data_IF_090040131885
#
_entry.id   IF_090040131885
#
_cell.length_a   1.000
_cell.length_b   1.000
_cell.length_c   1.000
_cell.angle_alpha   90.00
_cell.angle_beta   90.00
_cell.angle_gamma   90.00
#
_symmetry.space_group_name_H-M   'P 1'
#
loop_
_entity.id
_entity.type
_entity.pdbx_description
1 polymer ?
#
# COMPACT_ATOMS: atom_id res chain seq x y z
N UNK A 1 -48.21 -2.32 23.40
CA UNK A 1 -46.73 -1.71 24.23
C UNK A 1 -45.20 -2.02 23.67
N UNK A 2 -45.28 -1.52 22.37
CA UNK A 2 -44.30 -1.56 21.39
C UNK A 2 -43.32 -0.87 21.99
N UNK A 3 -41.70 -1.66 22.49
CA UNK A 3 -40.65 -0.72 22.58
C UNK A 3 -40.07 -0.94 21.46
N UNK A 4 -40.20 0.07 20.34
CA UNK A 4 -38.93 0.65 19.12
C UNK A 4 -37.84 0.33 19.29
N UNK A 5 -37.18 -0.91 18.81
CA UNK A 5 -35.84 -0.76 18.98
C UNK A 5 -34.92 0.42 18.12
N UNK A 6 -35.20 1.83 18.01
CA UNK A 6 -34.44 2.54 17.28
C UNK A 6 -32.96 2.56 17.58
N UNK A 7 -32.28 1.60 17.73
CA UNK A 7 -30.49 1.65 17.86
C UNK A 7 -30.22 1.01 17.17
N UNK A 8 -29.29 1.49 16.01
CA UNK A 8 -28.55 0.18 15.13
C UNK A 8 -28.06 1.28 13.97
N UNK A 9 -28.30 2.21 13.48
CA UNK A 9 -27.91 2.44 12.08
C UNK A 9 -27.24 3.73 11.76
N UNK A 10 -26.33 4.38 13.28
CA UNK A 10 -25.41 5.36 13.25
C UNK A 10 -23.83 4.57 13.51
N UNK A 11 -24.43 3.69 13.89
CA UNK A 11 -22.62 2.46 14.05
C UNK A 11 -22.10 1.91 13.03
N UNK A 12 -22.55 1.49 11.83
CA UNK A 12 -22.45 1.06 10.53
C UNK A 12 -21.01 1.97 9.97
N UNK A 13 -21.29 3.23 9.30
CA UNK A 13 -20.29 3.94 8.71
C UNK A 13 -18.92 4.15 9.61
N UNK A 14 -18.98 4.63 11.32
CA UNK A 14 -17.56 4.57 12.04
C UNK A 14 -17.13 3.09 11.83
N UNK A 15 -17.70 1.68 11.94
CA UNK A 15 -17.19 0.66 11.82
C UNK A 15 -16.44 0.22 10.56
N UNK A 16 -17.01 0.63 9.41
CA UNK A 16 -16.53 0.81 7.66
C UNK A 16 -15.26 1.81 7.49
N UNK A 17 -14.98 3.00 8.14
CA UNK A 17 -13.85 3.65 8.22
C UNK A 17 -12.70 3.23 9.25
N UNK A 18 -13.15 2.52 10.39
CA UNK A 18 -12.42 2.10 11.24
C UNK A 18 -11.45 0.75 10.51
N UNK A 19 -12.42 0.02 9.83
CA UNK A 19 -12.11 -1.50 9.25
C UNK A 19 -10.92 -1.06 8.01
N UNK A 20 -11.18 -0.32 7.35
CA UNK A 20 -10.26 0.47 6.17
C UNK A 20 -9.14 1.27 6.60
N UNK A 21 -8.92 2.17 7.72
CA UNK A 21 -8.33 2.92 7.98
C UNK A 21 -7.13 1.88 8.67
N UNK A 22 -7.77 0.51 9.36
CA UNK A 22 -6.94 -0.33 9.82
C UNK A 22 -6.08 -1.70 8.81
N UNK A 23 -6.61 -1.69 7.90
CA UNK A 23 -6.59 -2.27 6.12
C UNK A 23 -5.30 -1.53 5.33
N UNK A 24 -5.57 -0.10 5.49
CA UNK A 24 -4.19 0.18 5.19
C UNK A 24 -3.18 0.58 6.07
N UNK A 25 -3.22 0.96 7.03
CA UNK A 25 -2.28 1.04 8.54
C UNK A 25 -0.81 -0.73 8.56
N UNK A 26 -2.20 -1.60 8.34
CA UNK A 26 -1.51 -3.00 8.20
C UNK A 26 -0.73 -3.57 7.10
N UNK A 27 -1.20 -2.60 5.75
CA UNK A 27 -0.76 -3.60 4.38
C UNK A 27 0.32 -2.53 4.31
N UNK A 28 0.54 -1.08 4.81
CA UNK A 28 1.59 0.01 5.05
C UNK A 28 2.87 -1.06 5.65
N UNK A 29 2.25 -1.48 7.15
CA UNK A 29 3.11 -2.24 7.64
C UNK A 29 4.22 -3.36 7.19
N UNK A 30 3.22 -4.13 6.92
CA UNK A 30 3.32 -5.51 5.98
C UNK A 30 4.35 -5.79 5.05
N UNK A 31 4.05 -4.58 4.15
CA UNK A 31 5.26 -3.74 3.18
C UNK A 31 6.67 -4.27 3.43
N UNK A 32 6.42 -3.92 5.22
CA UNK A 32 8.55 -3.49 5.33
C UNK A 32 8.47 -5.05 5.70
N UNK A 33 7.70 -6.42 5.87
CA UNK A 33 7.96 -7.41 6.60
C UNK A 33 9.03 -8.26 5.35
N UNK A 34 9.13 -8.17 4.15
CA UNK A 34 9.54 -8.59 2.98
C UNK A 34 11.27 -7.78 2.88
N UNK A 35 11.77 -7.26 3.61
CA UNK A 35 13.33 -6.67 3.66
C UNK A 35 14.38 -7.42 3.53
N UNK A 36 15.48 -7.86 3.16
CA UNK A 36 16.23 -8.62 3.22
C UNK A 36 17.28 -7.83 4.53
N UNK A 37 17.29 -6.86 5.26
CA UNK A 37 17.69 -6.56 6.12
C UNK A 37 16.96 -5.28 6.99
N UNK A 38 16.66 -5.27 8.22
CA UNK A 38 15.69 -4.73 9.12
C UNK A 38 16.00 -3.06 9.34
N UNK A 39 17.44 -2.98 9.00
CA UNK A 39 18.02 -1.08 8.27
C UNK A 39 17.85 -0.81 7.35
N UNK A 40 17.39 -1.75 6.68
CA UNK A 40 16.50 -0.97 5.17
C UNK A 40 15.40 -0.40 5.51
N UNK A 41 14.59 -0.55 6.27
CA UNK A 41 13.06 0.22 6.80
C UNK A 41 13.23 1.45 6.73
N UNK A 42 13.51 2.34 5.61
CA UNK A 42 13.35 3.40 5.40
C UNK A 42 11.72 4.02 5.36
N UNK A 43 11.26 4.91 5.73
CA UNK A 43 9.70 5.76 5.26
C UNK A 43 10.08 5.64 4.30
N UNK A 44 9.01 5.11 3.60
CA UNK A 44 8.96 5.53 1.64
C UNK A 44 7.35 6.16 1.50
N UNK A 45 7.71 7.27 0.96
CA UNK A 45 6.68 8.33 0.50
C UNK A 45 5.24 7.67 -1.04
N UNK A 46 6.27 7.03 -1.42
CA UNK A 46 5.83 6.34 -2.44
C UNK A 46 5.22 5.27 -2.03
N UNK A 47 5.40 4.06 -1.27
CA UNK A 47 4.52 3.40 -0.54
C UNK A 47 3.32 4.02 0.15
N UNK A 48 3.43 5.21 0.74
CA UNK A 48 2.22 5.70 1.32
C UNK A 48 1.57 5.77 0.17
N UNK A 49 1.68 6.61 -0.53
CA UNK A 49 0.77 6.68 -1.80
C UNK A 49 0.72 5.21 -2.41
N UNK A 50 0.51 4.74 -2.52
CA UNK A 50 0.43 3.39 -3.04
C UNK A 50 -0.71 2.81 -2.16
N UNK A 51 -0.17 2.54 -0.56
CA UNK A 51 -0.93 2.52 0.19
C UNK A 51 -2.69 2.95 0.65
N UNK A 52 -2.18 4.17 0.61
CA UNK A 52 -3.46 5.04 0.22
C UNK A 52 -4.45 4.80 -1.25
N UNK A 53 -4.08 4.58 -2.45
CA UNK A 53 -4.58 4.46 -3.35
C UNK A 53 -5.25 3.20 -3.60
N UNK A 54 -4.63 2.39 -2.48
CA UNK A 54 -5.20 0.60 -2.54
C UNK A 54 -6.36 0.98 -1.66
N UNK A 55 -5.78 1.73 -0.40
CA UNK A 55 -7.37 1.58 0.64
C UNK A 55 -8.83 2.27 -0.01
N UNK A 56 -8.23 3.34 -1.73
CA UNK A 56 -9.63 4.07 -2.00
C UNK A 56 -9.93 2.70 -3.06
N UNK A 57 -9.16 2.11 -3.54
CA UNK A 57 -9.88 1.18 -4.46
C UNK A 57 -11.10 -0.12 -3.39
N UNK A 58 -10.52 -0.48 -2.09
CA UNK A 58 -11.35 -1.39 -0.89
C UNK A 58 -12.20 -0.20 -0.75
N UNK A 59 -12.20 0.68 -0.36
CA UNK A 59 -13.59 1.81 -0.34
C UNK A 59 -14.72 1.39 -1.23
N UNK A 60 -14.45 1.57 -2.24
CA UNK A 60 -14.89 1.48 -3.85
C UNK A 60 -15.94 -0.12 -3.84
N UNK A 61 -14.76 -1.23 -3.66
CA UNK A 61 -15.15 -2.65 -3.74
C UNK A 61 -16.09 -2.99 -2.43
N UNK A 62 -15.21 -2.65 -1.12
CA UNK A 62 -16.20 -3.36 0.03
C UNK A 62 -17.65 -2.41 -0.12
N UNK A 63 -17.82 -1.39 -0.37
CA UNK A 63 -18.94 -0.65 -0.53
C UNK A 63 -19.78 -1.11 -1.24
N UNK A 64 -19.26 -1.23 -2.36
CA UNK A 64 -19.93 -1.83 -3.70
C UNK A 64 -20.56 -3.51 -3.35
N UNK A 65 -19.88 -4.46 -2.70
CA UNK A 65 -20.34 -5.40 -1.64
C UNK A 65 -21.09 -5.54 -0.98
N UNK A 66 -21.43 -4.39 0.07
CA UNK A 66 -21.79 -4.24 1.27
C UNK A 66 -23.12 -3.19 0.97
N UNK A 67 -23.16 -2.98 -0.16
CA UNK A 67 -24.38 -1.88 -1.03
C UNK A 67 -25.96 -2.18 -0.11
N UNK A 68 -26.51 -3.20 -0.02
CA UNK A 68 -27.82 -2.99 1.25
C UNK A 68 -27.74 -2.91 2.59
N UNK A 69 -26.12 -3.02 3.02
CA UNK A 69 -26.35 -2.74 4.29
C UNK A 69 -26.16 -1.16 4.84
N UNK A 70 -26.29 -0.50 4.14
CA UNK A 70 -26.40 0.80 3.83
C UNK A 70 -27.91 1.63 3.10
N UNK A 71 -28.52 2.15 3.76
CA UNK A 71 -29.82 3.07 3.49
C UNK A 71 -29.14 4.01 2.91
N UNK A 72 -28.82 5.03 2.42
CA UNK A 72 -28.47 6.28 2.55
C UNK A 72 -28.18 5.95 0.82
N UNK A 73 -28.83 6.45 -0.14
CA UNK A 73 -27.88 6.28 -1.58
C UNK A 73 -27.13 7.25 -1.62
N UNK A 74 -27.65 8.83 -1.23
CA UNK A 74 -26.48 9.92 -1.23
C UNK A 74 -25.86 9.54 -0.77
N UNK A 75 -25.43 9.09 0.95
CA UNK A 75 -23.94 8.45 1.37
C UNK A 75 -23.12 7.75 0.73
N UNK A 76 -23.80 7.10 -0.21
CA UNK A 76 -23.03 5.56 -0.64
C UNK A 76 -22.15 6.64 -1.94
N UNK A 77 -22.82 7.25 -2.51
CA UNK A 77 -22.70 8.03 -3.96
C UNK A 77 -21.74 8.78 -3.29
N UNK A 78 -21.72 9.42 -2.39
CA UNK A 78 -20.66 10.67 -1.79
C UNK A 78 -19.64 9.80 -1.57
N UNK A 79 -19.65 8.69 -0.64
CA UNK A 79 -18.28 8.08 -0.51
C UNK A 79 -17.81 7.15 -1.03
N UNK A 80 -18.55 7.03 -2.64
CA UNK A 80 -18.07 6.38 -3.75
C UNK A 80 -17.25 7.46 -4.54
N UNK A 81 -18.02 8.42 -5.24
CA UNK A 81 -16.93 9.73 -5.66
C UNK A 81 -15.82 9.92 -4.85
N UNK A 82 -16.06 9.99 -3.91
CA UNK A 82 -14.55 10.21 -2.69
C UNK A 82 -13.27 9.36 -2.97
N UNK A 83 -14.16 7.97 -2.91
CA UNK A 83 -13.06 7.34 -2.83
C UNK A 83 -12.37 7.04 -4.37
N UNK A 84 -13.24 7.08 -5.51
CA UNK A 84 -12.99 7.20 -7.12
C UNK A 84 -12.19 8.91 -6.85
N UNK A 85 -12.25 9.67 -6.66
CA UNK A 85 -11.52 10.99 -6.63
C UNK A 85 -10.04 10.66 -6.21
N UNK A 86 -9.84 10.14 -5.28
CA UNK A 86 -8.92 9.92 -4.04
C UNK A 86 -7.66 8.84 -5.04
N UNK A 87 -8.95 7.84 -5.53
CA UNK A 87 -8.05 6.79 -6.22
C UNK A 87 -7.13 7.40 -7.13
N UNK A 88 -7.70 8.20 -8.50
CA UNK A 88 -7.16 8.77 -9.31
C UNK A 88 -6.47 9.98 -8.85
N UNK A 89 -6.36 10.38 -7.26
CA UNK A 89 -5.44 11.46 -7.00
C UNK A 89 -4.00 10.61 -6.47
N UNK A 90 -3.96 9.35 -6.05
CA UNK A 90 -3.22 9.00 -5.41
C UNK A 90 -2.50 8.36 -6.39
N UNK A 91 -3.23 7.68 -7.59
CA UNK A 91 -2.86 7.30 -8.94
C UNK A 91 -1.64 8.33 -9.52
N UNK A 92 -1.95 9.61 -9.64
CA UNK A 92 -1.26 10.39 -10.22
C UNK A 92 0.25 10.93 -9.12
N UNK A 93 -0.50 11.10 -8.26
CA UNK A 93 1.03 11.16 -7.30
C UNK A 93 2.43 10.04 -7.52
N UNK A 94 1.78 8.93 -7.33
CA UNK A 94 2.47 7.54 -7.84
C UNK A 94 2.99 8.03 -9.31
N UNK A 95 2.61 7.97 -9.71
CA UNK A 95 3.46 8.06 -11.20
C UNK A 95 3.86 9.29 -11.97
N UNK A 96 3.51 10.57 -10.99
CA UNK A 96 4.18 11.57 -11.36
C UNK A 96 5.18 11.91 -10.72
N UNK A 97 5.25 11.41 -9.84
CA UNK A 97 6.54 11.79 -8.41
C UNK A 97 7.19 12.74 -8.39
N UNK A 98 5.95 13.75 -8.31
CA UNK A 98 6.31 15.52 -8.42
C UNK A 98 6.31 16.13 -6.94
N UNK A 99 5.95 14.80 -5.50
CA UNK A 99 6.40 15.03 -4.04
C UNK A 99 7.36 14.47 -4.06
N UNK A 100 8.38 13.71 -4.53
CA UNK A 100 9.00 13.05 -4.01
C UNK A 100 10.52 12.98 -4.62
N UNK A 101 11.19 14.57 -3.81
CA UNK A 101 12.76 14.74 -3.50
C UNK A 101 13.72 13.46 -3.33
N UNK A 102 15.17 14.19 -3.49
CA UNK A 102 16.02 13.23 -4.09
C UNK A 102 16.57 12.39 -2.51
N UNK A 103 16.25 12.83 -1.47
CA UNK A 103 16.28 12.12 -0.39
C UNK A 103 15.06 11.24 -0.32
N UNK A 104 13.90 11.70 -0.13
CA UNK A 104 12.88 10.60 -0.68
C UNK A 104 12.51 9.51 -1.30
N UNK A 105 13.24 9.81 -2.80
CA UNK A 105 13.73 8.44 -3.53
C UNK A 105 15.06 7.98 -2.91
N UNK A 106 15.71 8.05 -2.51
CA UNK A 106 16.79 7.45 -2.34
C UNK A 106 16.38 6.50 -1.12
N UNK A 107 15.42 6.83 0.31
CA UNK A 107 14.70 6.38 1.04
C UNK A 107 13.91 5.43 0.53
N UNK A 108 12.89 5.60 -0.96
CA UNK A 108 11.86 4.92 -0.97
C UNK A 108 12.76 3.37 -2.00
N UNK A 109 14.16 3.49 -2.53
CA UNK A 109 14.64 3.04 -3.39
C UNK A 109 15.64 1.81 -2.46
N UNK A 110 16.00 2.03 -1.44
CA UNK A 110 16.65 1.40 -0.01
C UNK A 110 15.77 0.00 -0.10
N UNK A 111 14.70 0.62 0.52
CA UNK A 111 13.37 -1.47 0.78
C UNK A 111 13.21 -1.86 -0.38
N UNK A 112 13.28 -0.99 -1.85
CA UNK A 112 12.93 -1.43 -3.01
C UNK A 112 14.15 -2.44 -3.49
N UNK A 113 15.09 -2.20 -3.25
CA UNK A 113 16.55 -3.32 -3.55
C UNK A 113 16.70 -4.14 -2.46
N UNK A 114 16.39 -3.93 -1.41
CA UNK A 114 16.29 -5.08 -0.50
C UNK A 114 15.75 -6.21 -0.73
N UNK A 115 14.64 -5.82 -1.27
CA UNK A 115 12.99 -6.83 -1.72
C UNK A 115 14.04 -8.06 -3.35
N UNK A 116 14.41 -7.10 -3.71
CA UNK A 116 15.20 -7.68 -5.18
C UNK A 116 16.27 -8.53 -4.71
N UNK A 117 17.01 -8.13 -3.49
CA UNK A 117 18.31 -9.19 -2.92
C UNK A 117 17.36 -10.42 -2.26
N UNK A 118 16.74 -9.70 -1.19
CA UNK A 118 16.18 -11.01 -0.73
C UNK A 118 15.44 -12.24 -1.65
N UNK A 119 14.82 -11.74 -2.38
CA UNK A 119 14.17 -12.31 -3.41
C UNK A 119 14.86 -13.23 -4.77
N UNK A 120 16.29 -12.86 -4.72
CA UNK A 120 17.27 -13.05 -5.68
C UNK A 120 17.91 -14.68 -5.42
N UNK A 121 18.51 -14.22 -3.86
CA UNK A 121 18.88 -14.84 -3.11
C UNK A 121 18.09 -16.02 -2.65
N UNK A 122 16.83 -16.11 -2.24
CA UNK A 122 16.02 -17.31 -1.75
C UNK A 122 15.13 -18.23 -2.93
N UNK A 123 15.51 -17.42 -4.04
CA UNK A 123 14.83 -18.38 -5.10
C UNK A 123 15.37 -19.60 -5.52
N UNK A 124 15.04 -20.70 -5.73
CA UNK A 124 15.32 -22.04 -6.19
C UNK A 124 15.16 -21.45 -7.65
N UNK A 125 16.69 -20.68 -8.41
CA UNK A 125 16.78 -21.21 -9.93
C UNK A 125 18.13 -21.75 -9.93
N UNK A 126 17.12 -22.92 -10.93
CA UNK A 126 17.79 -24.13 -11.61
C UNK A 126 18.40 -23.86 -12.55
N UNK A 127 17.99 -22.61 -13.51
CA UNK A 127 18.60 -22.28 -15.04
C UNK A 127 20.39 -21.52 -14.81
N UNK A 128 21.28 -21.95 -14.92
CA UNK A 128 22.64 -21.78 -14.87
C UNK A 128 22.45 -19.79 -15.19
N UNK A 129 22.21 -19.73 -16.09
CA UNK A 129 21.95 -18.28 -17.08
C UNK A 129 21.02 -17.56 -15.98
N UNK A 130 20.05 -17.76 -15.79
CA UNK A 130 18.92 -16.98 -14.68
C UNK A 130 19.70 -17.31 -13.52
N UNK A 131 20.30 -17.87 -12.92
CA UNK A 131 21.18 -18.00 -11.72
C UNK A 131 22.43 -17.03 -12.10
N UNK A 132 23.25 -16.69 -12.63
CA UNK A 132 24.25 -15.49 -12.94
C UNK A 132 23.69 -14.52 -13.24
N UNK A 133 22.40 -13.93 -13.56
CA UNK A 133 21.63 -12.47 -13.73
C UNK A 133 21.20 -12.30 -12.05
N UNK A 134 20.83 -13.59 -11.42
CA UNK A 134 20.32 -13.04 -10.32
C UNK A 134 21.41 -12.76 -9.51
N UNK A 135 22.52 -13.60 -9.74
CA UNK A 135 23.50 -12.85 -8.55
C UNK A 135 24.15 -11.68 -9.12
N UNK A 136 24.12 -11.16 -10.78
CA UNK A 136 24.55 -9.92 -10.90
C UNK A 136 23.50 -9.04 -10.39
N UNK A 137 22.41 -9.14 -10.58
CA UNK A 137 21.25 -8.30 -9.44
C UNK A 137 21.80 -7.93 -7.69
N UNK A 138 22.33 -9.42 -7.44
CA UNK A 138 22.27 -9.19 -5.95
C UNK A 138 23.51 -8.30 -5.82
N UNK A 139 24.58 -8.39 -6.65
CA UNK A 139 25.79 -7.34 -6.62
C UNK A 139 25.77 -6.01 -6.47
N UNK A 140 24.43 -5.71 -7.59
CA UNK A 140 24.33 -4.21 -8.32
C UNK A 140 23.20 -3.60 -7.20
N UNK A 141 22.55 -4.56 -6.07
CA UNK A 141 21.63 -4.20 -5.55
C UNK A 141 22.54 -3.48 -4.04
N UNK A 142 23.05 -4.83 -3.58
CA UNK A 142 24.05 -4.13 -2.80
C UNK A 142 24.44 -3.10 -2.40
N UNK A 143 25.64 -3.38 -3.70
CA UNK A 143 26.33 -2.16 -3.66
C UNK A 143 25.50 -0.25 -3.73
N UNK A 144 24.73 -0.49 -4.57
CA UNK A 144 23.48 0.80 -4.10
C UNK A 144 22.43 1.00 -3.25
N UNK A 145 22.88 0.48 -2.79
CA UNK A 145 21.79 0.43 -1.32
C UNK A 145 22.62 1.24 -0.15
N UNK A 146 24.39 0.43 -0.45
CA UNK A 146 25.49 1.44 0.32
C UNK A 146 25.54 2.90 -0.19
N UNK A 147 25.63 3.25 -1.30
CA UNK A 147 25.36 4.71 -1.96
C UNK A 147 24.20 5.61 -1.56
N UNK A 148 23.14 5.02 -1.58
CA UNK A 148 22.09 5.37 -1.02
C UNK A 148 22.03 5.46 0.34
N UNK A 149 22.93 4.90 1.11
CA UNK A 149 22.98 5.21 2.85
C UNK A 149 23.71 5.92 3.05
N UNK A 150 24.66 7.07 2.12
CA UNK A 150 25.59 7.84 2.34
C UNK A 150 25.07 9.16 2.67
#
# INVERSE_FOLDING_TARGET
MDSEHSGGHHGKWPTFFVMIATSIVTMFVLKYSALWEADHAFFSQTRMWMALMMGMAMVIIMLGFMWGMYKSLAAKLVVMGLAGAGFVLFLFLVRSQQTVEDEAWMKAMIPHHSIAVLTSERAEISDPRVRALADKIIEAQVKEIAEMKL
#
